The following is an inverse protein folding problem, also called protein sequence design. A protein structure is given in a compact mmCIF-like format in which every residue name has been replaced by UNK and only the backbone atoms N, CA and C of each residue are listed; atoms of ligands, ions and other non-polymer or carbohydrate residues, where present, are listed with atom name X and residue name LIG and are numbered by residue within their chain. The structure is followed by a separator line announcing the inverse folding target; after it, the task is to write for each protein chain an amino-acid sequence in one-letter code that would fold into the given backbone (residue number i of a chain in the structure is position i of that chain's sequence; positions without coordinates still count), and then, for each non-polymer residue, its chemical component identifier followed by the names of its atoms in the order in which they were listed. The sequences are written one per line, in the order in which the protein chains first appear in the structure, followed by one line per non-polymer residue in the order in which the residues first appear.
data_IF_769044008552
#
_entry.id   IF_769044008552
#
_cell.length_a   1.000
_cell.length_b   1.000
_cell.length_c   1.000
_cell.angle_alpha   90.00
_cell.angle_beta   90.00
_cell.angle_gamma   90.00
#
_symmetry.space_group_name_H-M   'P 1'
#
loop_
_entity.id
_entity.type
_entity.pdbx_description
1 polymer ?
#
# COMPACT_ATOMS: atom_id res chain seq x y z
N UNK A 1 -3.45 10.39 5.13
CA UNK A 1 -3.78 9.66 6.01
C UNK A 1 -3.31 8.39 5.79
N UNK A 2 -4.05 7.36 4.39
CA UNK A 2 -4.07 6.06 4.05
C UNK A 2 -2.45 5.79 4.01
N UNK A 3 -1.84 6.58 3.65
CA UNK A 3 0.10 5.89 3.66
C UNK A 3 0.36 5.62 4.71
N UNK A 4 0.53 6.69 5.63
CA UNK A 4 0.64 6.42 7.22
C UNK A 4 0.00 5.69 8.05
N UNK A 5 -1.47 4.94 7.77
CA UNK A 5 -2.02 3.96 8.55
C UNK A 5 -0.87 2.71 7.82
N UNK A 6 -1.45 2.70 6.60
CA UNK A 6 -0.88 1.69 5.80
C UNK A 6 0.66 1.38 6.26
N UNK A 7 1.86 2.27 6.39
CA UNK A 7 3.37 2.46 7.02
C UNK A 7 2.84 1.63 8.59
N UNK A 8 2.23 2.00 9.05
CA UNK A 8 1.96 1.60 10.94
C UNK A 8 1.58 -0.04 10.54
N UNK A 9 0.61 -0.38 9.46
CA UNK A 9 0.46 -1.93 9.85
C UNK A 9 1.44 -2.49 9.37
N UNK A 10 2.34 -2.02 8.19
CA UNK A 10 3.48 -3.03 7.35
C UNK A 10 4.60 -3.07 8.99
N UNK A 11 4.65 -2.05 9.23
CA UNK A 11 5.50 -1.92 9.99
C UNK A 11 5.29 -3.20 11.53
N UNK A 12 4.03 -2.84 11.81
CA UNK A 12 3.53 -4.00 13.00
C UNK A 12 3.94 -5.56 12.63
N UNK A 13 3.69 -5.73 11.52
CA UNK A 13 3.40 -6.72 10.57
C UNK A 13 4.77 -7.25 10.68
N UNK A 14 5.86 -6.43 10.44
CA UNK A 14 7.46 -6.99 9.96
C UNK A 14 7.95 -7.03 11.42
N UNK A 15 7.18 -6.42 12.45
CA UNK A 15 7.93 -6.85 14.24
C UNK A 15 6.92 -8.39 14.44
N UNK A 16 5.78 -8.30 14.10
CA UNK A 16 5.20 -9.54 14.98
C UNK A 16 6.21 -10.56 14.50
N UNK A 17 6.27 -10.96 13.06
CA UNK A 17 6.72 -12.05 12.36
C UNK A 17 8.40 -12.10 12.49
N UNK A 18 9.07 -11.45 13.28
CA UNK A 18 10.98 -10.92 13.29
C UNK A 18 10.69 -11.80 15.07
N UNK A 19 8.99 -11.60 15.74
CA UNK A 19 9.75 -12.15 17.38
C UNK A 19 9.28 -14.29 16.79
N UNK A 20 9.53 -14.07 15.79
CA UNK A 20 9.57 -16.08 15.86
C UNK A 20 8.43 -16.49 15.78
N UNK A 21 8.09 -17.88 14.99
CA UNK A 21 7.01 -18.51 14.57
C UNK A 21 6.53 -19.11 15.32
N UNK A 22 6.04 -19.10 16.78
CA UNK A 22 5.58 -19.98 17.71
C UNK A 22 4.01 -19.53 17.69
N UNK A 23 3.56 -20.59 17.13
CA UNK A 23 1.80 -20.58 17.24
C UNK A 23 1.21 -20.72 18.60
N UNK A 24 1.04 -19.51 18.93
CA UNK A 24 0.26 -18.27 20.40
C UNK A 24 -1.02 -17.91 19.77
N UNK A 25 -1.80 -18.12 20.21
CA UNK A 25 -3.08 -17.33 20.10
C UNK A 25 -2.98 -16.10 20.22
N UNK A 26 -1.96 -15.18 20.97
CA UNK A 26 -1.35 -13.95 21.14
C UNK A 26 -1.14 -13.64 19.83
N UNK A 27 0.15 -14.36 19.42
CA UNK A 27 0.70 -13.84 17.69
C UNK A 27 -0.59 -13.95 16.98
N UNK A 28 -1.45 -14.84 16.97
CA UNK A 28 -2.81 -15.16 15.83
C UNK A 28 -3.21 -13.47 15.54
N UNK A 29 -3.34 -13.42 16.99
CA UNK A 29 -4.52 -11.91 17.55
C UNK A 29 -3.64 -10.67 16.54
N UNK A 30 -2.48 -10.45 16.99
CA UNK A 30 -1.32 -9.59 16.40
C UNK A 30 -1.36 -9.74 15.35
N UNK A 31 -0.83 -11.06 14.76
CA UNK A 31 -1.25 -10.63 13.30
C UNK A 31 -2.09 -10.25 12.30
N UNK A 32 -3.81 -10.77 12.74
CA UNK A 32 -4.81 -10.17 11.97
C UNK A 32 -4.79 -9.03 12.50
N UNK A 33 -4.92 -8.34 13.64
CA UNK A 33 -4.68 -6.82 13.85
C UNK A 33 -3.74 -6.17 13.16
N UNK A 34 -2.74 -6.32 13.09
CA UNK A 34 -1.88 -5.52 11.99
C UNK A 34 -1.78 -5.81 10.49
N UNK A 35 -2.34 -7.33 10.27
CA UNK A 35 -2.75 -7.06 8.86
C UNK A 35 -4.30 -6.14 8.57
N UNK A 36 -5.45 -5.98 9.39
CA UNK A 36 -6.51 -5.50 9.40
C UNK A 36 -6.12 -4.18 9.15
N UNK A 37 -4.84 -3.18 10.17
CA UNK A 37 -4.54 -2.10 9.53
C UNK A 37 -3.76 -1.85 8.50
N UNK A 38 -3.28 -2.76 7.70
CA UNK A 38 -2.47 -2.47 6.15
C UNK A 38 -3.41 -2.59 5.37
N UNK A 39 -4.33 -3.71 5.69
CA UNK A 39 -5.69 -3.22 4.51
C UNK A 39 -6.97 -1.94 4.75
N UNK A 40 -6.85 -1.62 6.01
CA UNK A 40 -7.20 -0.20 6.00
C UNK A 40 -6.60 0.49 5.37
N UNK A 41 -5.61 0.93 5.73
CA UNK A 41 -4.62 1.61 4.94
C UNK A 41 -4.78 1.72 3.29
N UNK A 42 -4.86 0.50 2.71
CA UNK A 42 -4.51 0.65 1.30
C UNK A 42 -5.98 0.84 1.03
N UNK A 43 -7.05 0.32 1.81
CA UNK A 43 -8.85 0.59 1.75
C UNK A 43 -9.00 2.45 1.44
N UNK A 44 -8.26 3.46 2.32
CA UNK A 44 -8.23 4.51 2.56
C UNK A 44 -7.49 4.78 1.11
N UNK A 45 -5.98 4.67 0.91
CA UNK A 45 -5.33 4.93 0.03
C UNK A 45 -5.66 5.59 -1.67
N UNK A 46 -6.12 4.47 -1.64
CA UNK A 46 -6.81 3.34 -3.11
C UNK A 46 -7.50 5.05 -3.25
N UNK A 47 -8.97 5.29 -2.82
CA UNK A 47 -9.85 5.70 -3.58
C UNK A 47 -9.93 7.19 -3.40
N UNK A 48 -8.84 7.59 -2.52
CA UNK A 48 -8.66 9.01 -2.08
C UNK A 48 -7.12 9.29 -3.76
N UNK A 49 -6.66 8.83 -3.77
CA UNK A 49 -5.34 8.62 -4.85
C UNK A 49 -5.92 8.96 -6.65
N UNK A 50 -7.09 7.61 -6.37
CA UNK A 50 -8.27 8.02 -7.84
C UNK A 50 -8.71 9.01 -7.34
N UNK A 51 -9.87 9.17 -6.60
CA UNK A 51 -10.51 10.90 -6.79
C UNK A 51 -9.86 11.91 -7.34
N UNK A 52 -8.58 12.07 -6.38
CA UNK A 52 -7.37 13.50 -6.37
C UNK A 52 -7.01 13.39 -8.06
N UNK A 53 -6.59 12.12 -8.66
CA UNK A 53 -6.58 11.89 -9.67
C UNK A 53 -7.60 12.15 -10.34
N UNK A 54 -8.85 12.10 -10.90
CA UNK A 54 -9.96 12.52 -11.67
C UNK A 54 -10.22 13.58 -11.77
N UNK A 55 -9.88 14.35 -10.79
CA UNK A 55 -10.57 15.98 -10.90
C UNK A 55 -10.46 16.91 -11.77
N UNK A 56 -8.81 16.84 -12.20
CA UNK A 56 -8.72 17.11 -13.96
C UNK A 56 -9.58 16.23 -15.40
N UNK A 57 -10.09 15.57 -14.95
CA UNK A 57 -11.00 14.61 -16.00
C UNK A 57 -12.43 14.35 -16.22
N UNK A 58 -13.34 15.47 -15.68
CA UNK A 58 -14.36 15.95 -15.20
C UNK A 58 -15.61 15.04 -16.64
N UNK A 59 -15.24 15.43 -17.50
CA UNK A 59 -15.71 15.68 -18.78
C UNK A 59 -15.26 14.19 -19.41
N UNK A 60 -14.40 13.34 -18.79
CA UNK A 60 -14.27 12.37 -19.36
C UNK A 60 -14.20 10.94 -18.44
N UNK A 61 -14.56 11.34 -17.42
CA UNK A 61 -14.37 10.20 -16.17
C UNK A 61 -14.91 9.12 -16.16
N UNK A 62 -15.26 8.45 -16.82
CA UNK A 62 -15.72 7.08 -17.38
C UNK A 62 -14.52 6.52 -17.61
N UNK A 63 -13.77 7.03 -18.97
CA UNK A 63 -13.00 6.72 -19.82
C UNK A 63 -11.77 7.04 -18.95
N UNK A 64 -11.46 7.99 -18.05
CA UNK A 64 -10.08 8.04 -17.65
C UNK A 64 -9.94 7.36 -16.48
N UNK A 65 -11.28 6.88 -16.09
CA UNK A 65 -10.76 5.78 -15.00
C UNK A 65 -10.95 4.41 -15.15
N UNK A 66 -11.25 4.08 -15.83
CA UNK A 66 -11.15 3.01 -17.22
C UNK A 66 -9.65 2.96 -17.40
N UNK A 67 -8.82 3.54 -17.68
CA UNK A 67 -7.58 4.18 -18.09
C UNK A 67 -6.84 3.77 -16.63
N UNK A 68 -7.25 4.93 -15.92
CA UNK A 68 -6.64 4.67 -14.85
C UNK A 68 -6.58 3.04 -13.80
N UNK A 69 -7.55 2.79 -14.13
CA UNK A 69 -8.00 1.53 -13.65
C UNK A 69 -6.67 0.18 -13.79
N UNK A 70 -7.27 0.02 -15.37
CA UNK A 70 -6.11 -0.65 -16.41
C UNK A 70 -4.74 -0.56 -15.66
N UNK A 71 -4.31 0.95 -15.93
CA UNK A 71 -2.77 1.08 -15.34
C UNK A 71 -1.94 0.51 -13.60
N UNK A 72 -3.49 0.50 -12.19
CA UNK A 72 -3.04 0.38 -11.75
C UNK A 72 -3.16 -1.16 -11.15
N UNK A 73 -4.28 -1.84 -12.16
CA UNK A 73 -4.05 -3.65 -12.06
C UNK A 73 -2.49 -4.05 -12.77
N UNK A 74 -2.10 -3.14 -13.97
CA UNK A 74 -0.91 -3.20 -15.27
C UNK A 74 0.59 -3.87 -13.46
N UNK A 75 0.35 -2.50 -13.06
CA UNK A 75 1.37 -2.27 -12.03
C UNK A 75 1.13 -3.41 -10.35
N UNK A 76 -0.13 -3.69 -10.27
CA UNK A 76 -0.31 -4.55 -9.35
C UNK A 76 0.16 -6.20 -9.77
N UNK A 77 -0.56 -6.41 -11.25
CA UNK A 77 -0.25 -7.98 -11.90
C UNK A 77 1.77 -7.84 -11.73
N UNK A 78 2.40 -6.63 -11.99
CA UNK A 78 3.63 -7.01 -11.89
C UNK A 78 4.64 -7.09 -10.74
N UNK A 79 3.79 -6.20 -9.80
CA UNK A 79 4.18 -6.60 -7.94
C UNK A 79 3.57 -8.12 -7.67
N UNK A 80 2.51 -8.70 -8.31
CA UNK A 80 2.14 -10.02 -7.32
C UNK A 80 2.98 -10.93 -8.13
N UNK A 81 3.37 -10.94 -9.32
CA UNK A 81 4.34 -11.75 -10.33
C UNK A 81 6.00 -11.75 -9.73
N UNK A 82 6.43 -10.25 -9.74
CA UNK A 82 7.47 -10.36 -8.16
C UNK A 82 7.78 -10.91 -7.15
N UNK A 83 6.32 -10.71 -6.50
CA UNK A 83 5.98 -11.78 -5.04
C UNK A 83 6.37 -13.18 -5.32
N UNK A 84 5.85 -13.43 -6.58
CA UNK A 84 5.74 -15.29 -6.19
C UNK A 84 6.90 -15.42 -6.87
N UNK A 85 7.92 -15.01 -7.07
CA UNK A 85 9.28 -15.18 -7.86
C UNK A 85 10.38 -15.28 -6.35
N UNK A 86 10.04 -14.00 -5.00
CA UNK A 86 10.95 -13.91 -4.05
C UNK A 86 10.01 -14.91 -3.13
N UNK A 87 9.07 -15.44 -3.28
CA UNK A 87 8.13 -16.48 -1.88
C UNK A 87 9.22 -17.38 -1.41
N UNK A 88 9.70 -17.74 -0.27
CA UNK A 88 10.79 -18.95 -0.23
C UNK A 88 9.96 -19.89 0.72
N UNK A 89 8.61 -19.58 1.24
CA UNK A 89 7.37 -20.07 1.96
C UNK A 89 7.94 -19.92 3.21
N UNK A 90 8.83 -18.94 3.89
CA UNK A 90 8.77 -18.41 4.60
C UNK A 90 7.72 -17.05 5.18
N UNK A 91 7.53 -17.47 6.49
CA UNK A 91 6.09 -15.94 6.53
C UNK A 91 7.33 -14.33 6.73
N UNK A 92 8.43 -14.40 6.59
CA UNK A 92 9.03 -13.47 6.89
C UNK A 92 9.02 -12.64 5.53
N UNK A 93 9.09 -12.53 4.53
CA UNK A 93 9.45 -12.23 3.05
C UNK A 93 8.54 -11.50 2.94
N UNK A 94 7.21 -12.32 2.78
CA UNK A 94 5.99 -11.15 2.45
C UNK A 94 5.65 -10.10 3.31
N UNK A 95 5.78 -9.90 4.95
CA UNK A 95 5.88 -8.42 5.38
C UNK A 95 6.91 -7.85 4.87
N UNK A 96 8.44 -8.09 4.71
CA UNK A 96 9.02 -7.56 4.50
C UNK A 96 8.57 -6.60 3.05
N UNK A 97 8.06 -7.89 2.29
CA UNK A 97 7.94 -7.17 0.67
C UNK A 97 6.80 -6.49 0.85
N UNK A 98 5.92 -5.99 1.26
CA UNK A 98 4.54 -5.38 2.10
C UNK A 98 5.46 -3.73 2.43
N UNK A 99 6.33 -3.66 3.20
CA UNK A 99 7.22 -2.63 3.86
C UNK A 99 7.72 -2.17 2.94
N UNK A 100 8.72 -2.65 2.10
CA UNK A 100 9.07 -2.16 0.84
C UNK A 100 8.39 -1.29 0.32
N UNK A 101 7.03 -2.24 -0.59
CA UNK A 101 6.42 -1.47 -1.53
C UNK A 101 5.41 -0.13 -0.75
N UNK A 102 5.24 -0.28 0.67
CA UNK A 102 4.60 1.03 1.42
C UNK A 102 5.49 2.44 1.75
N UNK A 103 6.76 1.41 1.60
CA UNK A 103 7.70 2.87 1.93
C UNK A 103 8.11 3.72 0.46
N UNK A 104 7.97 2.96 -0.94
CA UNK A 104 8.09 3.22 -2.26
C UNK A 104 6.80 3.91 -2.55
N UNK A 105 5.54 3.54 -1.95
CA UNK A 105 4.44 4.86 -2.12
C UNK A 105 4.28 6.11 -1.07
N UNK A 106 4.85 5.39 0.32
CA UNK A 106 5.37 6.48 0.78
C UNK A 106 6.13 8.08 0.38
N UNK A 107 7.41 7.71 -0.05
CA UNK A 107 8.05 8.67 -1.12
C UNK A 107 7.38 8.96 -2.30
N UNK A 108 6.86 8.58 -2.96
CA UNK A 108 6.08 8.76 -4.35
C UNK A 108 5.25 9.90 -4.12
N UNK A 109 4.46 9.52 -2.68
CA UNK A 109 3.20 10.85 -1.78
C UNK A 109 3.85 11.91 -1.92
N UNK A 110 4.97 11.77 -1.19
CA UNK A 110 5.83 13.32 -0.52
C UNK A 110 6.34 13.62 -1.04
N UNK A 111 6.92 12.96 -2.20
CA UNK A 111 7.65 13.70 -3.90
C UNK A 111 6.64 14.13 -5.01
N UNK A 112 5.48 13.50 -5.24
CA UNK A 112 4.66 14.13 -6.10
C UNK A 112 3.56 14.72 -5.56
N UNK A 113 2.98 14.31 -4.74
CA UNK A 113 1.80 14.83 -3.90
C UNK A 113 2.23 16.18 -3.36
N UNK A 114 3.06 16.14 -2.20
CA UNK A 114 3.32 17.53 -1.23
C UNK A 114 4.17 18.50 -2.11
N UNK A 115 4.79 18.16 -3.29
CA UNK A 115 5.44 19.04 -4.12
C UNK A 115 4.66 20.02 -4.45
N UNK A 116 3.43 19.67 -5.47
CA UNK A 116 2.99 19.96 -6.02
C UNK A 116 1.87 20.87 -5.34
N UNK A 117 1.40 21.01 -3.89
CA UNK A 117 1.02 21.93 -2.74
C UNK A 117 1.49 22.99 -3.05
N UNK A 118 3.09 22.66 -2.42
CA UNK A 118 3.33 23.65 -2.10
C UNK A 118 4.11 24.86 -3.68
N UNK A 119 4.32 24.68 -4.70
CA UNK A 119 4.06 25.10 -5.99
C UNK A 119 2.78 25.95 -6.28
N UNK A 120 1.58 25.75 -6.05
CA UNK A 120 0.24 26.47 -5.86
C UNK A 120 -0.16 27.60 -4.54
N UNK A 121 0.77 27.44 -4.02
CA UNK A 121 1.14 28.18 -2.86
C UNK A 121 1.83 29.52 -2.56
N UNK A 122 3.15 29.80 -3.73
CA UNK A 122 3.83 30.76 -4.19
C UNK A 122 3.30 31.28 -5.11
#
# INVERSE_FOLDING_TARGET
IGCIVMTVGAVLLSVITSVGSNPNIIYMIGFLVAMFILLLGIGVALPNCLSLALVDFQDVIGTAGALFSLGYYIIVTVTIWGMSQLHTGSLMVMPLYFLTIVVIMSVFTRVFVFSKKTSKLI
#
